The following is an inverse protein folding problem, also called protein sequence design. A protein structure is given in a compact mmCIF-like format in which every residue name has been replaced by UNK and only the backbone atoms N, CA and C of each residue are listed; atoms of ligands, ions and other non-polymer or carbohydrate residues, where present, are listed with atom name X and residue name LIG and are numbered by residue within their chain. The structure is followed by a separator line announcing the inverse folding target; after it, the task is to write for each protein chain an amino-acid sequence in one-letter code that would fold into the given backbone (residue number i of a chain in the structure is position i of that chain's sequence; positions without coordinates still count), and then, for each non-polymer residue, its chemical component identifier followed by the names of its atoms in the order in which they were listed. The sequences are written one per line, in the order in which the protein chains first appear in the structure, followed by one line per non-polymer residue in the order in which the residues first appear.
data_IF_135768576015
#
_entry.id   IF_135768576015
#
_cell.length_a   1.000
_cell.length_b   1.000
_cell.length_c   1.000
_cell.angle_alpha   90.00
_cell.angle_beta   90.00
_cell.angle_gamma   90.00
#
_symmetry.space_group_name_H-M   'P 1'
#
loop_
_entity.id
_entity.type
_entity.pdbx_description
1 polymer ?
#
# COMPACT_ATOMS: atom_id res chain seq x y z
N UNK A 1 54.63 23.55 -32.53
CA UNK A 1 52.98 23.59 -32.62
C UNK A 1 52.89 21.93 -32.52
N UNK A 2 52.22 21.77 -31.76
CA UNK A 2 51.91 20.02 -31.11
C UNK A 2 50.70 20.86 -29.74
N UNK A 3 48.85 20.74 -30.44
CA UNK A 3 47.87 20.70 -29.68
C UNK A 3 47.59 19.58 -28.84
N UNK A 4 47.61 19.30 -27.97
CA UNK A 4 47.26 17.51 -27.44
C UNK A 4 46.11 17.50 -27.45
N UNK A 5 45.67 16.69 -28.54
CA UNK A 5 44.31 16.17 -28.20
C UNK A 5 43.70 15.77 -27.18
N UNK A 6 42.56 16.20 -26.19
CA UNK A 6 42.02 15.44 -24.92
C UNK A 6 41.13 14.61 -25.49
N UNK A 7 41.39 13.46 -25.96
CA UNK A 7 40.59 12.57 -26.02
C UNK A 7 40.94 11.86 -24.70
N UNK A 8 39.42 12.19 -23.72
CA UNK A 8 38.97 11.61 -22.78
C UNK A 8 38.92 10.34 -22.92
N UNK A 9 39.66 9.18 -21.82
CA UNK A 9 39.77 7.83 -22.07
C UNK A 9 37.76 7.24 -22.17
N UNK A 10 37.39 6.54 -22.88
CA UNK A 10 35.99 6.16 -22.86
C UNK A 10 35.47 5.60 -21.03
N UNK A 11 36.21 5.61 -20.48
CA UNK A 11 35.60 4.98 -18.89
C UNK A 11 36.22 6.29 -17.53
N UNK A 12 36.06 7.45 -18.89
CA UNK A 12 35.85 8.47 -17.17
C UNK A 12 34.58 9.05 -17.28
N UNK A 13 34.06 9.28 -18.51
CA UNK A 13 32.31 9.48 -18.99
C UNK A 13 31.27 8.60 -17.73
N UNK A 14 31.32 9.29 -17.22
CA UNK A 14 30.12 8.54 -15.95
C UNK A 14 29.09 8.12 -16.88
N UNK A 15 27.99 6.79 -17.15
CA UNK A 15 27.14 6.71 -17.63
C UNK A 15 26.03 7.40 -17.65
N UNK A 16 25.58 7.92 -18.42
CA UNK A 16 24.19 9.14 -18.37
C UNK A 16 23.23 8.68 -17.44
N UNK A 17 23.48 8.71 -16.49
CA UNK A 17 22.54 8.44 -15.11
C UNK A 17 20.77 9.22 -15.81
N UNK A 18 20.49 8.14 -16.75
CA UNK A 18 19.05 8.19 -17.36
C UNK A 18 18.44 8.00 -16.15
N UNK A 19 17.59 9.00 -15.41
CA UNK A 19 16.12 9.14 -14.33
C UNK A 19 15.30 10.01 -14.64
N UNK A 20 14.14 9.27 -15.13
CA UNK A 20 13.16 9.80 -15.43
C UNK A 20 12.46 10.72 -14.47
N UNK A 21 11.63 11.30 -14.36
CA UNK A 21 10.50 12.07 -13.33
C UNK A 21 9.08 11.15 -13.69
N UNK A 22 8.84 10.26 -12.26
CA UNK A 22 8.05 9.92 -12.41
C UNK A 22 6.73 10.07 -11.99
N UNK A 23 4.90 9.80 -12.74
CA UNK A 23 3.71 10.01 -12.65
C UNK A 23 3.72 9.44 -10.61
N UNK A 24 3.11 10.16 -10.01
CA UNK A 24 2.44 9.37 -8.92
C UNK A 24 2.33 8.08 -9.06
N UNK A 25 2.56 7.07 -7.77
CA UNK A 25 2.17 6.01 -7.87
C UNK A 25 3.60 5.16 -8.28
N UNK A 26 3.77 5.72 -9.38
CA UNK A 26 5.30 4.96 -9.82
C UNK A 26 6.91 5.41 -9.39
N UNK A 27 7.86 3.99 -9.21
CA UNK A 27 8.92 4.32 -9.33
C UNK A 27 9.59 3.46 -10.10
N UNK A 28 11.59 3.65 -9.73
CA UNK A 28 12.30 2.80 -10.83
C UNK A 28 13.28 4.22 -11.66
N UNK A 29 13.92 3.88 -12.55
CA UNK A 29 15.25 4.79 -13.14
C UNK A 29 14.03 4.96 -14.59
N UNK A 30 13.10 4.53 -14.86
CA UNK A 30 12.12 4.47 -15.65
C UNK A 30 10.69 4.69 -15.90
N UNK A 31 10.21 4.69 -14.96
CA UNK A 31 9.17 4.26 -14.12
C UNK A 31 8.34 2.99 -14.46
N UNK A 32 8.90 1.96 -14.55
CA UNK A 32 8.07 1.06 -14.62
C UNK A 32 8.20 0.04 -13.68
N UNK A 33 8.47 0.72 -12.25
CA UNK A 33 8.13 -0.23 -10.92
C UNK A 33 6.68 0.36 -10.78
N UNK A 34 5.56 -0.34 -10.32
CA UNK A 34 4.74 0.73 -9.09
C UNK A 34 4.86 0.65 -8.05
N UNK A 35 4.51 1.63 -7.11
CA UNK A 35 5.24 1.95 -5.95
C UNK A 35 3.58 0.63 -4.86
N UNK A 36 4.16 -0.05 -4.27
CA UNK A 36 3.92 -1.51 -3.51
C UNK A 36 2.68 -0.15 -2.41
N UNK A 37 1.46 0.46 -2.49
CA UNK A 37 0.63 1.21 -1.89
C UNK A 37 0.35 0.53 -0.61
N UNK A 38 0.61 -1.46 -0.33
CA UNK A 38 -0.17 -2.12 0.50
C UNK A 38 0.78 -1.96 1.92
N UNK A 39 2.31 -1.65 1.38
CA UNK A 39 3.22 -1.71 2.42
C UNK A 39 3.17 -1.09 4.09
N UNK A 40 2.12 0.20 4.15
CA UNK A 40 1.53 0.92 5.00
C UNK A 40 0.41 0.69 4.81
N UNK A 41 -0.51 -0.22 4.58
CA UNK A 41 -2.45 -0.45 4.19
C UNK A 41 -2.54 0.41 5.74
N UNK A 42 -3.81 0.86 5.48
CA UNK A 42 -4.67 1.22 6.80
C UNK A 42 -5.94 -0.24 6.84
N UNK A 43 -5.70 -0.93 6.20
CA UNK A 43 -7.05 -2.13 6.10
C UNK A 43 -7.19 -2.72 7.52
N UNK A 44 -8.19 -3.31 8.01
CA UNK A 44 -8.72 -3.66 8.89
C UNK A 44 -7.98 -5.04 9.10
N UNK A 45 -8.05 -5.59 10.56
CA UNK A 45 -7.48 -7.00 11.16
C UNK A 45 -8.62 -8.59 10.10
N UNK A 46 -7.72 -8.93 9.19
CA UNK A 46 -8.21 -9.77 8.77
C UNK A 46 -8.91 -9.55 7.13
N UNK A 47 -8.16 -8.49 6.40
CA UNK A 47 -8.62 -7.94 5.41
C UNK A 47 -7.55 -7.71 4.73
N UNK A 48 -7.97 -7.82 2.76
CA UNK A 48 -6.91 -8.27 2.53
C UNK A 48 -6.70 -6.48 1.62
N UNK A 49 -5.24 -6.61 1.22
CA UNK A 49 -4.99 -5.07 0.52
C UNK A 49 -4.68 -5.77 -0.75
N UNK A 50 -5.32 -4.75 -1.36
CA UNK A 50 -4.93 -4.78 -3.08
C UNK A 50 -4.41 -3.47 -3.55
N UNK A 51 -3.28 -3.50 -3.81
CA UNK A 51 -2.21 -2.58 -4.71
C UNK A 51 -2.88 -2.16 -6.00
N UNK A 52 -2.90 -0.79 -5.59
CA UNK A 52 -3.46 0.26 -6.83
C UNK A 52 -2.58 1.10 -7.66
N UNK A 53 -2.66 1.99 -8.19
CA UNK A 53 -1.61 3.04 -8.69
C UNK A 53 -2.10 4.88 -7.72
N UNK A 54 -1.12 4.37 -7.07
CA UNK A 54 -1.05 5.75 -6.26
C UNK A 54 -2.72 5.63 -5.30
N UNK A 55 -2.85 4.31 -5.01
CA UNK A 55 -3.96 4.43 -4.10
C UNK A 55 -3.96 2.65 -3.73
N UNK A 56 -4.64 2.66 -2.30
CA UNK A 56 -4.95 0.90 -2.46
C UNK A 56 -6.43 1.01 -1.97
N UNK A 57 -6.94 -0.41 -2.42
CA UNK A 57 -8.54 -0.58 -1.60
C UNK A 57 -8.93 -2.13 -1.07
N UNK A 58 -9.25 -1.55 -0.15
CA UNK A 58 -9.50 -2.99 1.46
C UNK A 58 -10.18 -3.78 0.68
N UNK A 59 -10.22 -5.35 0.65
CA UNK A 59 -11.39 -5.90 0.55
C UNK A 59 -11.40 -6.82 2.00
N UNK A 60 -12.44 -6.29 2.36
CA UNK A 60 -13.58 -7.06 3.89
C UNK A 60 -13.48 -8.17 4.08
N UNK A 61 -13.20 -8.81 4.88
CA UNK A 61 -13.69 -10.04 5.17
C UNK A 61 -15.22 -10.44 5.83
N UNK A 62 -15.93 -11.12 5.83
CA UNK A 62 -17.22 -11.38 6.60
C UNK A 62 -17.38 -10.60 7.68
N UNK A 63 -18.39 -9.78 7.59
CA UNK A 63 -18.69 -9.13 9.37
C UNK A 63 -17.75 -7.46 9.06
N UNK A 64 -17.48 -7.40 8.27
CA UNK A 64 -16.29 -5.79 8.50
C UNK A 64 -17.13 -4.87 7.20
N UNK A 65 -16.84 -3.99 7.30
CA UNK A 65 -17.22 -2.87 6.40
C UNK A 65 -16.53 -1.41 6.90
N UNK A 66 -16.61 -0.46 5.36
CA UNK A 66 -16.02 0.58 5.68
C UNK A 66 -14.82 0.92 4.56
N UNK A 67 -14.18 1.64 4.49
CA UNK A 67 -13.55 1.95 3.34
C UNK A 67 -11.74 1.11 3.71
N UNK A 68 -11.55 1.05 4.90
CA UNK A 68 -10.33 0.41 5.27
C UNK A 68 -11.16 -0.79 6.27
N UNK A 69 -12.42 -1.35 5.93
CA UNK A 69 -13.01 -2.41 6.92
C UNK A 69 -12.63 -2.41 8.50
N UNK A 70 -12.83 -0.59 8.82
CA UNK A 70 -12.70 -0.71 10.17
C UNK A 70 -13.72 -0.97 11.08
N UNK A 71 -15.17 -1.08 10.32
CA UNK A 71 -16.70 -0.97 11.53
C UNK A 71 -16.34 -2.75 10.50
N UNK A 72 -17.55 -3.15 12.30
CA UNK A 72 -17.61 -3.84 12.56
C UNK A 72 -19.66 -4.48 12.15
N UNK A 73 -19.91 -5.29 11.49
CA UNK A 73 -21.55 -5.63 11.03
C UNK A 73 -21.57 -6.65 11.57
N UNK A 74 -22.93 -6.65 11.84
CA UNK A 74 -23.99 -7.68 12.40
C UNK A 74 -23.86 -7.49 14.13
N UNK A 75 -23.97 -8.53 14.83
CA UNK A 75 -24.34 -8.41 16.02
C UNK A 75 -23.10 -8.32 17.30
N UNK A 76 -22.22 -7.48 16.46
CA UNK A 76 -20.55 -7.14 17.20
C UNK A 76 -20.93 -5.21 16.55
N UNK A 77 -21.96 -5.23 15.80
CA UNK A 77 -21.71 -3.83 15.11
C UNK A 77 -22.38 -2.69 16.46
N UNK A 78 -21.63 -1.75 16.45
CA UNK A 78 -21.76 -0.52 17.27
C UNK A 78 -23.00 -0.63 18.52
N UNK A 79 -24.08 -0.33 17.39
CA UNK A 79 -25.92 -0.03 17.32
C UNK A 79 -26.10 -1.31 17.66
N UNK A 80 -25.97 -2.45 17.53
CA UNK A 80 -26.10 -3.63 17.63
C UNK A 80 -25.56 -4.59 18.76
N UNK A 81 -24.55 -4.47 19.54
CA UNK A 81 -24.11 -5.07 20.18
C UNK A 81 -24.46 -5.54 21.70
N UNK A 82 -24.61 -6.75 22.09
CA UNK A 82 -25.78 -6.93 23.13
C UNK A 82 -24.44 -6.93 24.28
N UNK A 83 -23.12 -7.04 24.24
CA UNK A 83 -22.15 -6.83 25.68
C UNK A 83 -22.17 -5.68 26.24
N UNK A 84 -22.41 -5.73 27.50
CA UNK A 84 -22.40 -4.90 28.44
C UNK A 84 -21.08 -4.82 29.11
N UNK A 85 -21.07 -3.57 30.22
CA UNK A 85 -20.30 -3.33 31.46
C UNK A 85 -18.79 -3.60 30.94
N UNK A 86 -18.12 -2.85 29.58
CA UNK A 86 -16.72 -3.14 29.51
C UNK A 86 -16.51 -4.60 28.86
N UNK A 87 -17.41 -5.58 28.84
CA UNK A 87 -17.21 -7.10 27.80
C UNK A 87 -16.62 -6.71 26.66
N UNK A 88 -15.86 -7.50 26.07
CA UNK A 88 -15.59 -7.78 24.57
C UNK A 88 -16.06 -8.56 23.81
N UNK A 89 -16.97 -8.08 22.39
CA UNK A 89 -17.49 -8.50 21.42
C UNK A 89 -16.12 -9.46 20.35
N UNK A 90 -16.78 -10.57 20.06
CA UNK A 90 -15.85 -11.71 19.05
C UNK A 90 -16.87 -11.97 18.17
N UNK A 91 -16.42 -11.76 17.03
CA UNK A 91 -17.09 -12.64 16.20
C UNK A 91 -16.29 -14.15 16.00
N UNK A 92 -17.66 -15.10 15.59
CA UNK A 92 -17.75 -16.45 15.63
C UNK A 92 -17.34 -16.68 14.19
N UNK A 93 -17.66 -18.06 13.77
CA UNK A 93 -17.37 -18.50 12.49
C UNK A 93 -19.23 -18.90 12.69
N UNK A 94 -19.62 -19.06 13.90
CA UNK A 94 -20.85 -19.84 14.65
C UNK A 94 -21.78 -18.47 15.32
N UNK A 95 -21.19 -16.99 15.03
CA UNK A 95 -21.87 -16.00 15.87
C UNK A 95 -21.12 -15.06 16.56
N UNK A 96 -21.47 -14.36 17.57
CA UNK A 96 -20.53 -13.58 18.85
C UNK A 96 -20.54 -14.16 19.90
N UNK A 97 -19.70 -14.19 20.59
CA UNK A 97 -19.75 -14.17 21.85
C UNK A 97 -18.88 -12.78 22.60
#
# INVERSE_FOLDING_TARGET
SHSPSLTLPLSLTPPLSLRCSCPEGFGGRVCDADVDDCEDHACGPGATCVDGVNNYTCVCPPHRTGAVCEELTGSCAQDSNPCQRGSRCELTPEGHR
#
